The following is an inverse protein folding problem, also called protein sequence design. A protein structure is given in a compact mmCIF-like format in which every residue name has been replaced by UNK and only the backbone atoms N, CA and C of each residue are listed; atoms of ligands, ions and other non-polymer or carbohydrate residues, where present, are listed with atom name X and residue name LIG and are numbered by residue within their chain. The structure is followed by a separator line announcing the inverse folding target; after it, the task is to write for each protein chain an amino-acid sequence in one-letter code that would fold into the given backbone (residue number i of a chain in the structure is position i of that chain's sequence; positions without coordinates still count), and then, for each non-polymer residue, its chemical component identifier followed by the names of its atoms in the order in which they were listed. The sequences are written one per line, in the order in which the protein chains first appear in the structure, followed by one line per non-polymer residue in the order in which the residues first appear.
data_IF_676315231937
#
_entry.id   IF_676315231937
#
_cell.length_a   1.000
_cell.length_b   1.000
_cell.length_c   1.000
_cell.angle_alpha   90.00
_cell.angle_beta   90.00
_cell.angle_gamma   90.00
#
_symmetry.space_group_name_H-M   'P 1'
#
loop_
_entity.id
_entity.type
_entity.pdbx_description
1 polymer ?
#
# COMPACT_ATOMS: atom_id res chain seq x y z
N UNK A 1 14.28 42.12 -38.72
CA UNK A 1 15.07 41.46 -37.62
C UNK A 1 14.63 39.75 -37.82
N UNK A 2 15.27 39.20 -38.75
CA UNK A 2 15.09 37.71 -38.80
C UNK A 2 15.62 36.79 -38.58
N UNK A 3 14.72 35.77 -37.17
CA UNK A 3 16.11 34.59 -36.95
C UNK A 3 15.38 33.17 -37.60
N UNK A 4 16.48 32.67 -38.06
CA UNK A 4 16.17 31.79 -38.56
C UNK A 4 16.42 30.50 -37.82
N UNK A 5 15.49 29.64 -38.13
CA UNK A 5 15.03 27.86 -37.78
C UNK A 5 16.45 27.35 -38.76
N UNK A 6 17.72 26.70 -38.42
CA UNK A 6 18.13 26.03 -39.00
C UNK A 6 17.68 24.29 -38.89
N UNK A 7 17.09 24.11 -40.10
CA UNK A 7 17.31 22.78 -40.69
C UNK A 7 18.12 21.67 -40.67
N UNK A 8 18.63 21.65 -39.79
CA UNK A 8 19.58 20.40 -39.99
C UNK A 8 18.83 19.40 -40.96
N UNK A 9 19.71 18.89 -42.23
CA UNK A 9 19.65 17.73 -43.08
C UNK A 9 20.17 16.70 -42.57
N UNK A 10 19.40 15.78 -42.15
CA UNK A 10 20.07 14.33 -41.50
C UNK A 10 20.11 13.78 -42.75
N UNK A 11 21.19 13.28 -42.79
CA UNK A 11 21.99 12.98 -43.90
C UNK A 11 21.45 11.10 -44.09
N UNK A 12 21.04 10.67 -45.40
CA UNK A 12 20.23 9.19 -45.68
C UNK A 12 21.40 8.06 -45.65
N UNK A 13 22.30 8.13 -44.48
CA UNK A 13 23.09 6.96 -44.49
C UNK A 13 23.06 5.94 -43.37
N UNK A 14 21.92 6.34 -41.99
CA UNK A 14 21.92 6.13 -41.33
C UNK A 14 20.52 5.05 -41.00
N UNK A 15 20.44 3.81 -41.63
CA UNK A 15 18.96 3.09 -41.08
C UNK A 15 19.61 1.73 -41.61
N UNK A 16 19.50 0.69 -40.04
CA UNK A 16 19.29 -0.95 -40.47
C UNK A 16 18.80 -1.03 -41.82
N UNK A 17 19.10 -2.62 -41.92
CA UNK A 17 18.37 -3.17 -42.52
C UNK A 17 17.17 -3.85 -42.44
N UNK A 18 15.79 -3.66 -42.87
CA UNK A 18 14.55 -4.61 -42.96
C UNK A 18 14.60 -5.46 -43.69
N UNK A 19 14.67 -6.77 -42.93
CA UNK A 19 14.18 -8.07 -43.61
C UNK A 19 12.76 -8.00 -44.76
N UNK A 20 13.37 -8.97 -46.01
CA UNK A 20 11.83 -8.97 -46.41
C UNK A 20 10.89 -9.89 -45.75
N UNK A 21 10.01 -10.49 -45.34
CA UNK A 21 8.78 -11.26 -45.85
C UNK A 21 7.19 -10.56 -45.44
N UNK A 22 6.52 -11.08 -45.88
CA UNK A 22 4.87 -10.30 -45.42
C UNK A 22 4.81 -8.91 -45.51
N UNK A 23 3.64 -8.52 -46.07
CA UNK A 23 2.33 -9.17 -46.61
C UNK A 23 1.61 -8.65 -47.97
N UNK A 24 1.36 -8.44 -49.19
CA UNK A 24 0.46 -8.07 -50.01
C UNK A 24 -0.38 -8.79 -50.04
N UNK A 25 -1.76 -8.27 -49.93
CA UNK A 25 -3.11 -8.27 -50.65
C UNK A 25 -3.86 -7.92 -50.39
N UNK A 26 -4.50 -6.43 -50.21
CA UNK A 26 -5.02 -5.53 -49.99
C UNK A 26 -6.19 -5.48 -51.52
N UNK A 27 -7.48 -5.73 -50.71
CA UNK A 27 -9.04 -5.12 -51.00
C UNK A 27 -9.06 -5.08 -52.19
N UNK A 28 -10.33 -4.96 -52.76
CA UNK A 28 -10.85 -4.78 -53.60
C UNK A 28 -12.42 -5.06 -53.23
N UNK A 29 -13.68 -3.79 -53.64
CA UNK A 29 -14.91 -3.67 -53.75
C UNK A 29 -15.62 -3.75 -52.45
N UNK A 30 -16.06 -2.59 -51.86
CA UNK A 30 -17.35 -1.87 -52.39
C UNK A 30 -18.40 -2.54 -51.86
N UNK A 31 -19.79 -1.35 -51.32
CA UNK A 31 -20.61 -1.60 -49.61
C UNK A 31 -21.79 -1.84 -50.69
N UNK A 32 -23.09 -2.73 -49.54
CA UNK A 32 -23.96 -1.91 -49.46
C UNK A 32 -25.10 -3.30 -48.57
N UNK A 33 -25.34 -2.53 -47.46
CA UNK A 33 -26.96 -2.91 -47.09
C UNK A 33 -27.07 -2.77 -45.44
N UNK A 34 -27.88 -2.00 -45.32
CA UNK A 34 -28.26 -1.75 -43.81
C UNK A 34 -29.47 -2.78 -43.09
N UNK A 35 -30.06 -2.73 -41.54
CA UNK A 35 -29.79 -3.49 -40.86
C UNK A 35 -31.36 -4.29 -40.31
N UNK A 36 -30.75 -5.22 -39.49
CA UNK A 36 -32.35 -6.31 -39.31
C UNK A 36 -32.27 -6.04 -37.53
N UNK A 37 -32.85 -5.77 -36.88
CA UNK A 37 -33.26 -5.24 -35.31
C UNK A 37 -33.82 -6.36 -35.14
N UNK A 38 -33.02 -7.16 -34.20
CA UNK A 38 -33.41 -8.47 -32.97
C UNK A 38 -33.37 -7.92 -32.00
N UNK A 39 -34.46 -7.50 -30.85
CA UNK A 39 -34.58 -7.43 -29.38
C UNK A 39 -34.39 -8.68 -28.37
N UNK A 40 -33.93 -8.52 -27.99
CA UNK A 40 -34.22 -9.43 -25.99
C UNK A 40 -32.97 -10.38 -26.01
N UNK A 41 -32.39 -9.84 -24.89
CA UNK A 41 -32.60 -10.92 -23.28
C UNK A 41 -31.96 -9.74 -22.09
N UNK A 42 -32.44 -9.93 -21.24
CA UNK A 42 -31.97 -9.54 -19.76
C UNK A 42 -31.78 -10.11 -18.98
N UNK A 43 -30.39 -11.51 -18.68
CA UNK A 43 -30.02 -11.65 -17.62
C UNK A 43 -28.80 -11.93 -17.87
N UNK A 44 -27.26 -11.22 -17.58
CA UNK A 44 -26.65 -11.49 -17.26
C UNK A 44 -26.09 -11.59 -15.79
N UNK A 45 -26.48 -12.55 -15.30
CA UNK A 45 -25.33 -12.65 -13.92
C UNK A 45 -23.89 -11.97 -14.38
N UNK A 46 -23.53 -11.41 -12.89
CA UNK A 46 -21.86 -10.88 -12.87
C UNK A 46 -21.10 -11.83 -13.19
N UNK A 47 -20.64 -11.73 -14.24
CA UNK A 47 -19.31 -12.86 -14.43
C UNK A 47 -18.09 -12.46 -13.41
N UNK A 48 -17.37 -13.47 -12.37
CA UNK A 48 -16.23 -12.74 -12.19
C UNK A 48 -15.24 -12.45 -12.66
N UNK A 49 -14.70 -10.96 -12.43
CA UNK A 49 -14.20 -10.02 -12.69
C UNK A 49 -12.70 -10.48 -13.46
N UNK A 50 -12.23 -10.15 -14.37
CA UNK A 50 -11.12 -10.57 -15.14
C UNK A 50 -9.95 -10.71 -14.50
N UNK A 51 -9.59 -11.24 -13.92
CA UNK A 51 -8.13 -11.21 -13.56
C UNK A 51 -7.09 -11.51 -15.49
N UNK A 52 -7.75 -12.09 -16.13
CA UNK A 52 -7.50 -12.78 -17.15
C UNK A 52 -5.82 -11.77 -17.74
N UNK A 53 -6.03 -10.37 -17.66
CA UNK A 53 -5.05 -9.53 -18.41
C UNK A 53 -3.74 -9.26 -17.65
N UNK A 54 -3.92 -9.31 -16.05
CA UNK A 54 -3.25 -9.16 -15.18
C UNK A 54 -2.33 -10.48 -14.82
N UNK A 55 -2.76 -11.89 -14.82
CA UNK A 55 -2.43 -12.72 -14.52
C UNK A 55 -1.50 -13.10 -16.37
N UNK A 56 -1.90 -13.03 -17.20
CA UNK A 56 -1.50 -12.83 -18.25
C UNK A 56 0.17 -12.07 -18.86
N UNK A 57 -0.07 -10.89 -17.90
CA UNK A 57 1.05 -10.07 -17.89
C UNK A 57 2.13 -10.85 -17.13
N UNK A 58 1.88 -11.50 -15.84
CA UNK A 58 2.60 -11.83 -15.01
C UNK A 58 2.92 -13.13 -15.31
N UNK A 59 2.14 -13.79 -16.45
CA UNK A 59 2.65 -15.40 -16.72
C UNK A 59 3.91 -14.89 -17.81
N UNK A 60 3.36 -13.37 -18.45
CA UNK A 60 4.24 -13.00 -19.64
C UNK A 60 6.20 -12.41 -18.82
N UNK A 61 5.63 -12.00 -17.76
CA UNK A 61 7.17 -11.94 -16.94
C UNK A 61 7.70 -13.17 -16.08
N UNK A 62 7.38 -13.97 -15.89
CA UNK A 62 7.73 -15.30 -16.16
C UNK A 62 8.44 -15.99 -16.62
N UNK A 63 7.97 -16.21 -17.59
CA UNK A 63 8.55 -16.41 -19.32
C UNK A 63 9.73 -15.66 -19.52
N UNK A 64 9.67 -14.63 -19.44
CA UNK A 64 11.12 -13.53 -19.53
C UNK A 64 11.89 -14.18 -18.66
N UNK A 65 11.76 -14.32 -17.72
CA UNK A 65 12.49 -15.00 -16.48
C UNK A 65 13.61 -16.02 -16.68
N UNK A 66 12.70 -16.59 -16.66
CA UNK A 66 12.91 -17.99 -17.54
C UNK A 66 13.95 -18.16 -18.72
N UNK A 67 13.55 -17.51 -19.71
CA UNK A 67 14.38 -17.23 -20.88
C UNK A 67 15.62 -16.91 -20.38
N UNK A 68 16.21 -15.33 -19.73
CA UNK A 68 17.20 -15.16 -19.27
C UNK A 68 17.78 -16.37 -18.41
N UNK A 69 17.87 -17.04 -17.45
CA UNK A 69 18.08 -17.80 -16.77
C UNK A 69 18.70 -19.39 -17.76
N UNK A 70 17.88 -19.56 -18.88
CA UNK A 70 18.42 -20.21 -19.84
C UNK A 70 19.63 -19.81 -20.53
N UNK A 71 19.60 -18.27 -21.09
CA UNK A 71 20.78 -17.64 -21.93
C UNK A 71 21.78 -17.76 -21.08
N UNK A 72 22.02 -17.27 -19.19
CA UNK A 72 22.77 -16.98 -18.66
C UNK A 72 23.51 -18.90 -18.51
N UNK A 73 22.64 -19.58 -18.66
CA UNK A 73 23.48 -21.08 -19.05
C UNK A 73 23.89 -21.33 -19.81
N UNK A 74 23.58 -20.64 -21.12
CA UNK A 74 24.25 -21.52 -22.39
C UNK A 74 25.71 -20.38 -22.24
N UNK A 75 25.34 -19.28 -21.92
CA UNK A 75 26.23 -18.28 -21.77
C UNK A 75 27.94 -18.56 -20.64
N UNK A 76 27.00 -19.23 -19.72
CA UNK A 76 28.20 -19.65 -19.00
C UNK A 76 29.00 -21.38 -19.58
N UNK A 77 28.61 -22.10 -20.20
CA UNK A 77 29.18 -23.14 -21.10
C UNK A 77 29.91 -22.40 -22.20
N UNK A 78 29.65 -21.60 -22.53
CA UNK A 78 30.49 -21.03 -23.67
C UNK A 78 31.84 -20.33 -23.53
N UNK A 79 31.25 -19.85 -21.66
CA UNK A 79 32.29 -19.28 -21.40
C UNK A 79 33.48 -20.20 -20.83
N UNK A 80 33.26 -21.34 -19.80
CA UNK A 80 34.16 -21.97 -19.61
C UNK A 80 34.71 -23.00 -21.10
N UNK A 81 34.00 -22.96 -22.10
CA UNK A 81 34.88 -23.67 -23.28
C UNK A 81 35.63 -22.31 -23.85
N UNK A 82 35.61 -21.41 -23.90
CA UNK A 82 36.42 -20.12 -23.89
C UNK A 82 37.83 -20.21 -23.05
N UNK A 83 37.80 -20.83 -21.98
CA UNK A 83 38.14 -20.80 -21.34
C UNK A 83 39.60 -22.02 -21.21
N UNK A 84 39.08 -23.13 -21.74
CA UNK A 84 39.62 -24.16 -22.08
C UNK A 84 40.14 -23.86 -23.28
N UNK A 85 39.71 -23.56 -24.48
CA UNK A 85 40.57 -23.31 -25.62
C UNK A 85 41.74 -21.91 -25.32
N UNK A 86 41.32 -21.08 -24.41
CA UNK A 86 42.59 -20.24 -24.08
C UNK A 86 43.75 -21.20 -23.51
N UNK A 87 43.50 -22.15 -22.72
CA UNK A 87 44.34 -23.20 -21.94
C UNK A 87 44.90 -23.70 -22.89
N UNK A 88 44.50 -24.16 -23.84
CA UNK A 88 44.92 -24.84 -25.15
C UNK A 88 45.85 -24.75 -26.24
N UNK A 89 45.36 -23.14 -26.29
CA UNK A 89 46.38 -22.15 -27.18
C UNK A 89 47.54 -21.91 -26.17
N UNK A 90 47.61 -21.37 -25.12
CA UNK A 90 48.31 -21.18 -24.10
C UNK A 90 49.40 -22.85 -24.28
N UNK A 91 49.10 -23.72 -24.15
CA UNK A 91 50.14 -25.19 -24.32
C UNK A 91 50.36 -25.11 -25.50
N UNK A 92 49.90 -24.36 -26.82
CA UNK A 92 50.23 -24.65 -27.98
C UNK A 92 51.38 -23.53 -28.29
N UNK A 93 51.88 -22.54 -27.75
CA UNK A 93 52.66 -21.29 -27.44
C UNK A 93 51.87 -20.70 -28.39
N UNK A 94 50.79 -20.39 -28.72
CA UNK A 94 49.54 -19.95 -29.46
C UNK A 94 49.32 -18.94 -29.16
N UNK A 95 49.97 -17.47 -28.76
CA UNK A 95 49.60 -16.40 -27.76
C UNK A 95 48.74 -15.60 -28.67
N UNK A 96 48.93 -14.97 -30.17
CA UNK A 96 47.88 -14.20 -30.83
C UNK A 96 46.62 -15.42 -30.50
N UNK A 97 46.56 -16.47 -30.62
CA UNK A 97 45.03 -17.13 -30.48
C UNK A 97 44.40 -17.41 -29.10
N UNK A 98 45.31 -17.06 -27.88
CA UNK A 98 44.74 -17.31 -27.25
C UNK A 98 44.30 -15.77 -26.58
N UNK A 99 45.24 -15.10 -26.56
CA UNK A 99 44.58 -13.20 -26.27
C UNK A 99 43.24 -13.24 -26.91
N UNK A 100 43.13 -13.86 -27.94
CA UNK A 100 41.49 -13.70 -28.75
C UNK A 100 40.30 -14.28 -28.14
N UNK A 101 40.59 -15.66 -27.86
CA UNK A 101 39.83 -16.63 -26.52
C UNK A 101 39.47 -15.54 -25.74
N UNK A 102 40.35 -15.43 -24.59
CA UNK A 102 40.41 -14.41 -23.49
C UNK A 102 39.51 -13.04 -24.05
N UNK A 103 39.31 -12.46 -24.88
CA UNK A 103 38.81 -11.13 -25.64
C UNK A 103 37.33 -11.57 -25.59
N UNK A 104 37.37 -12.71 -25.71
CA UNK A 104 35.89 -13.24 -26.35
C UNK A 104 35.23 -13.87 -24.99
N UNK A 105 35.83 -14.35 -24.38
CA UNK A 105 35.87 -14.46 -22.66
C UNK A 105 35.14 -13.42 -21.83
N UNK A 106 36.43 -12.20 -22.18
CA UNK A 106 35.85 -11.25 -21.16
C UNK A 106 34.40 -10.19 -21.79
N UNK A 107 34.44 -10.57 -23.14
CA UNK A 107 32.67 -10.17 -23.61
C UNK A 107 31.77 -10.58 -23.44
N UNK A 108 31.70 -12.07 -23.21
CA UNK A 108 30.11 -12.72 -22.56
C UNK A 108 30.51 -12.48 -21.01
N UNK A 109 30.96 -12.54 -20.32
CA UNK A 109 31.45 -12.15 -18.42
C UNK A 109 30.01 -10.74 -18.60
N UNK A 110 30.79 -9.82 -19.89
CA UNK A 110 29.35 -8.63 -19.69
C UNK A 110 28.47 -9.00 -20.19
N UNK A 111 28.70 -9.70 -21.26
CA UNK A 111 26.60 -9.87 -21.22
C UNK A 111 26.11 -10.84 -20.15
N UNK A 112 26.83 -11.70 -19.38
CA UNK A 112 26.66 -12.35 -18.38
C UNK A 112 26.02 -11.39 -17.24
N UNK A 113 26.50 -10.39 -17.29
CA UNK A 113 26.46 -9.04 -16.31
C UNK A 113 25.26 -8.12 -16.62
N UNK A 114 25.45 -7.93 -17.79
CA UNK A 114 24.39 -7.44 -18.34
C UNK A 114 22.85 -8.38 -18.23
N UNK A 115 22.57 -9.10 -18.52
CA UNK A 115 21.77 -10.04 -18.06
C UNK A 115 21.60 -10.69 -16.61
N UNK A 116 22.37 -10.56 -15.32
CA UNK A 116 21.99 -10.52 -14.02
C UNK A 116 21.50 -9.17 -13.54
N UNK A 117 21.82 -8.27 -14.29
CA UNK A 117 21.34 -6.86 -14.28
C UNK A 117 19.45 -6.70 -14.49
N UNK A 118 19.50 -7.12 -16.03
CA UNK A 118 18.18 -7.33 -16.06
C UNK A 118 17.39 -8.45 -15.39
N UNK A 119 18.15 -9.48 -14.71
CA UNK A 119 17.15 -10.20 -13.90
C UNK A 119 16.81 -9.65 -13.06
N UNK A 120 17.43 -8.94 -12.13
CA UNK A 120 17.43 -8.11 -10.77
C UNK A 120 16.43 -6.98 -11.22
N UNK A 121 16.06 -6.49 -12.70
CA UNK A 121 15.00 -5.56 -12.80
C UNK A 121 13.74 -6.29 -12.90
N UNK A 122 13.50 -7.44 -13.22
CA UNK A 122 12.50 -8.33 -13.45
C UNK A 122 11.88 -8.49 -12.35
N UNK A 123 12.70 -8.96 -11.17
CA UNK A 123 12.48 -9.62 -9.85
C UNK A 123 12.04 -8.33 -9.35
N UNK A 124 12.27 -6.92 -9.44
CA UNK A 124 11.85 -5.91 -8.62
C UNK A 124 10.34 -5.52 -9.61
N UNK A 125 10.64 -5.78 -10.40
CA UNK A 125 9.08 -5.45 -11.00
C UNK A 125 7.78 -6.91 -11.16
N UNK A 126 8.50 -7.48 -10.85
CA UNK A 126 7.73 -8.91 -10.46
C UNK A 126 7.09 -8.67 -8.99
N UNK A 127 7.59 -7.62 -7.85
CA UNK A 127 7.44 -7.37 -7.12
C UNK A 127 6.66 -5.93 -7.03
N UNK A 128 6.73 -5.23 -7.27
CA UNK A 128 5.91 -4.36 -7.90
C UNK A 128 4.66 -4.46 -8.61
N UNK A 129 4.54 -5.18 -9.23
CA UNK A 129 3.29 -5.90 -9.67
C UNK A 129 2.49 -7.01 -8.71
N UNK A 130 2.83 -7.57 -7.50
CA UNK A 130 2.70 -8.18 -6.81
C UNK A 130 1.99 -7.20 -5.60
N UNK A 131 2.73 -6.00 -5.52
CA UNK A 131 2.19 -5.27 -4.66
C UNK A 131 0.98 -3.83 -4.77
N UNK A 132 1.42 -3.47 -6.21
CA UNK A 132 0.21 -2.89 -6.57
C UNK A 132 -1.06 -3.88 -6.53
N UNK A 133 -0.82 -5.30 -7.18
CA UNK A 133 -2.52 -6.39 -6.64
C UNK A 133 -3.25 -6.31 -5.39
N UNK A 134 -2.18 -6.17 -4.58
CA UNK A 134 -2.41 -5.84 -3.20
C UNK A 134 -3.31 -4.51 -2.82
N UNK A 135 -2.94 -3.75 -3.42
CA UNK A 135 -3.06 -2.00 -3.58
C UNK A 135 -4.69 -2.07 -3.96
N UNK A 136 -4.74 -2.81 -5.13
CA UNK A 136 -5.88 -2.50 -5.87
C UNK A 136 -7.24 -3.24 -4.79
N UNK A 137 -6.43 -4.68 -4.28
CA UNK A 137 -7.78 -5.28 -3.51
C UNK A 137 -7.92 -4.58 -2.02
N UNK A 138 -6.88 -3.94 -1.35
CA UNK A 138 -7.22 -2.70 -0.41
C UNK A 138 -7.93 -1.54 -1.06
N UNK A 139 -8.23 -1.02 -2.35
CA UNK A 139 -8.62 -0.06 -2.96
C UNK A 139 -10.45 -0.70 -2.88
N UNK A 140 -10.57 -1.79 -3.34
CA UNK A 140 -11.65 -2.71 -3.46
C UNK A 140 -12.24 -2.27 -2.10
N UNK A 141 -11.95 -3.10 -1.08
CA UNK A 141 -12.28 -3.11 0.07
C UNK A 141 -12.60 -1.71 0.87
N UNK A 142 -11.64 -1.17 0.87
CA UNK A 142 -11.97 0.61 0.92
C UNK A 142 -13.50 1.06 -0.18
N UNK A 143 -13.49 1.06 -1.28
CA UNK A 143 -14.64 1.44 -2.02
C UNK A 143 -15.80 0.58 -1.57
N UNK A 144 -15.81 -1.16 -1.28
CA UNK A 144 -16.85 -1.52 -0.76
C UNK A 144 -17.25 -0.59 0.85
N UNK A 145 -16.39 -0.91 1.62
CA UNK A 145 -16.68 -0.30 3.08
C UNK A 145 -17.20 1.43 2.61
N UNK A 146 -17.06 1.83 2.28
CA UNK A 146 -17.65 2.91 1.64
C UNK A 146 -19.26 3.32 1.37
N UNK A 147 -18.92 2.55 0.01
CA UNK A 147 -20.55 2.11 -0.29
C UNK A 147 -21.53 1.46 1.25
N UNK A 148 -21.08 0.58 1.66
CA UNK A 148 -21.63 0.39 2.55
C UNK A 148 -21.93 1.66 3.83
N UNK A 149 -21.10 2.43 4.17
CA UNK A 149 -21.37 3.41 5.22
C UNK A 149 -22.27 4.28 4.35
N UNK A 150 -22.41 4.71 3.35
CA UNK A 150 -23.25 5.58 2.31
C UNK A 150 -24.53 4.61 2.14
N UNK A 151 -24.62 3.31 2.35
CA UNK A 151 -26.24 2.73 2.19
C UNK A 151 -26.71 2.95 3.56
N UNK A 152 -25.85 2.99 5.06
CA UNK A 152 -25.79 3.28 6.20
C UNK A 152 -26.54 4.72 6.80
N UNK A 153 -25.68 5.11 5.85
CA UNK A 153 -26.20 6.82 5.96
C UNK A 153 -27.22 7.35 5.71
N UNK A 154 -27.74 6.63 4.33
CA UNK A 154 -29.37 6.64 3.51
C UNK A 154 -29.95 6.54 4.35
N UNK A 155 -30.04 5.31 4.85
CA UNK A 155 -30.84 4.49 5.85
C UNK A 155 -31.40 5.06 6.86
N UNK A 156 -30.37 5.46 7.66
CA UNK A 156 -30.45 6.58 8.78
C UNK A 156 -30.80 8.28 8.85
N UNK A 157 -31.57 8.45 7.11
CA UNK A 157 -32.21 9.36 7.03
C UNK A 157 -30.91 10.50 6.46
N UNK A 158 -30.24 10.02 6.06
CA UNK A 158 -29.13 10.71 5.27
C UNK A 158 -28.29 12.04 6.26
N UNK A 159 -28.33 13.33 5.17
CA UNK A 159 -28.28 14.51 5.91
C UNK A 159 -29.28 15.12 6.85
N UNK A 160 -30.73 14.98 5.89
CA UNK A 160 -32.16 15.32 6.46
C UNK A 160 -32.12 14.45 8.04
N UNK A 161 -31.61 13.30 7.88
CA UNK A 161 -32.34 12.57 8.72
C UNK A 161 -31.45 12.82 10.48
N UNK A 162 -29.88 13.26 9.99
CA UNK A 162 -29.31 13.96 11.09
C UNK A 162 -30.07 15.13 11.60
N UNK A 163 -29.98 16.10 10.43
CA UNK A 163 -30.48 17.64 10.75
C UNK A 163 -32.18 17.68 11.44
N UNK A 164 -33.36 16.53 11.38
CA UNK A 164 -34.34 16.32 11.97
C UNK A 164 -33.74 15.90 13.19
N UNK A 165 -33.43 14.83 13.62
CA UNK A 165 -32.99 14.19 14.94
C UNK A 165 -32.01 15.57 16.18
N UNK A 166 -31.52 16.43 14.95
CA UNK A 166 -30.51 17.29 15.92
C UNK A 166 -31.79 18.28 16.19
N UNK A 167 -32.80 18.80 15.44
CA UNK A 167 -34.04 19.39 15.29
C UNK A 167 -34.78 19.04 16.73
N UNK A 168 -34.98 17.89 16.22
CA UNK A 168 -36.07 17.43 17.73
C UNK A 168 -35.39 17.19 18.50
N UNK A 169 -34.45 17.30 18.77
CA UNK A 169 -33.28 17.17 20.56
C UNK A 169 -33.08 18.35 21.08
N UNK A 170 -33.19 19.55 20.30
CA UNK A 170 -33.26 20.84 20.26
C UNK A 170 -34.68 21.39 20.85
N UNK A 171 -35.60 21.02 19.86
CA UNK A 171 -37.03 21.24 20.48
C UNK A 171 -37.26 20.51 21.75
N UNK A 172 -36.86 19.45 21.79
CA UNK A 172 -37.10 18.58 23.03
C UNK A 172 -36.92 19.23 24.64
N UNK A 173 -35.28 19.94 24.05
CA UNK A 173 -34.64 20.44 25.13
C UNK A 173 -35.33 21.54 25.66
N UNK A 174 -35.91 22.48 24.52
CA UNK A 174 -36.53 23.49 24.66
C UNK A 174 -37.71 23.47 25.51
N UNK A 175 -38.70 22.57 25.27
CA UNK A 175 -39.59 21.86 25.71
C UNK A 175 -39.18 21.73 26.90
N UNK A 176 -38.32 20.91 27.85
CA UNK A 176 -38.00 20.26 29.47
C UNK A 176 -37.62 21.87 29.54
N UNK A 177 -36.99 23.04 28.93
CA UNK A 177 -36.75 24.07 29.61
C UNK A 177 -37.77 25.26 30.09
N UNK A 178 -38.95 24.98 28.70
CA UNK A 178 -40.15 25.64 29.44
C UNK A 178 -40.58 24.83 30.29
N UNK A 179 -40.36 23.53 30.46
CA UNK A 179 -41.36 23.12 31.71
C UNK A 179 -40.92 23.06 32.88
N UNK A 180 -39.14 23.02 33.28
CA UNK A 180 -38.61 23.59 34.13
C UNK A 180 -38.70 24.98 34.53
N UNK A 181 -39.22 25.90 33.38
CA UNK A 181 -39.52 27.18 33.96
C UNK A 181 -40.68 27.64 34.44
N UNK A 182 -41.66 26.82 33.70
CA UNK A 182 -43.07 26.79 34.44
C UNK A 182 -43.32 26.06 35.91
N UNK A 183 -42.40 25.00 36.05
CA UNK A 183 -42.18 24.36 37.65
C UNK A 183 -41.20 25.38 38.55
N UNK A 184 -40.26 25.92 38.06
CA UNK A 184 -39.84 27.02 38.89
C UNK A 184 -40.52 28.76 39.21
N UNK A 185 -41.42 28.64 38.26
CA UNK A 185 -42.30 29.90 37.98
C UNK A 185 -43.52 29.59 38.78
N UNK A 186 -43.98 28.39 39.64
CA UNK A 186 -44.89 27.68 40.18
C UNK A 186 -45.08 27.26 41.56
N UNK A 187 -43.80 26.85 41.98
CA UNK A 187 -43.35 26.69 43.35
C UNK A 187 -43.19 27.65 44.03
N UNK A 188 -43.02 27.48 45.13
CA UNK A 188 -43.10 28.63 46.39
C UNK A 188 -41.62 28.08 46.75
N UNK A 189 -41.09 28.83 47.45
CA UNK A 189 -39.52 28.80 48.13
C UNK A 189 -39.93 27.93 49.34
N UNK A 190 -41.18 27.44 49.98
CA UNK A 190 -41.47 26.17 50.85
C UNK A 190 -41.74 25.24 50.60
N UNK A 191 -42.06 25.49 49.25
CA UNK A 191 -42.52 23.65 48.25
C UNK A 191 -41.05 23.36 47.68
N UNK A 192 -39.84 24.20 47.24
CA UNK A 192 -38.62 24.69 47.24
C UNK A 192 -38.04 23.53 48.22
N UNK A 193 -37.84 24.05 49.45
CA UNK A 193 -37.21 23.61 50.54
C UNK A 193 -37.57 22.17 51.02
N UNK A 194 -39.40 21.60 50.59
CA UNK A 194 -40.08 20.60 51.03
C UNK A 194 -39.07 19.02 49.93
N UNK A 195 -38.95 19.81 48.25
CA UNK A 195 -38.57 19.27 47.54
C UNK A 195 -36.51 18.91 48.05
N UNK A 196 -36.20 19.50 48.42
CA UNK A 196 -34.52 19.72 48.63
C UNK A 196 -34.64 18.50 49.87
N UNK A 197 -35.74 18.48 51.33
CA UNK A 197 -35.70 17.49 51.99
C UNK A 197 -36.01 15.96 51.44
N UNK A 198 -36.45 15.82 50.98
CA UNK A 198 -37.00 14.89 49.60
C UNK A 198 -35.95 14.01 48.92
N UNK A 199 -35.15 15.58 48.47
CA UNK A 199 -34.20 15.07 47.46
C UNK A 199 -32.88 14.17 48.39
N UNK A 200 -32.88 15.18 49.59
CA UNK A 200 -31.66 14.47 50.82
C UNK A 200 -31.78 13.20 50.82
N UNK A 201 -33.45 12.61 51.64
CA UNK A 201 -33.64 11.69 52.14
C UNK A 201 -33.43 10.36 51.64
N UNK A 202 -33.40 10.60 50.09
CA UNK A 202 -33.67 9.66 49.32
C UNK A 202 -32.01 9.52 48.67
N UNK A 203 -31.03 10.67 48.67
CA UNK A 203 -29.59 10.80 48.59
C UNK A 203 -29.27 9.60 49.79
N UNK A 204 -30.15 9.88 51.07
CA UNK A 204 -29.67 9.25 52.45
C UNK A 204 -30.03 7.58 52.46
N UNK A 205 -31.09 7.47 51.37
CA UNK A 205 -31.54 5.94 51.39
C UNK A 205 -30.71 5.44 50.14
N UNK A 206 -29.94 6.10 49.17
CA UNK A 206 -29.19 5.48 48.30
C UNK A 206 -27.60 5.02 48.56
N UNK A 207 -27.37 6.62 49.46
CA UNK A 207 -26.09 6.54 50.26
C UNK A 207 -26.11 5.45 51.45
N UNK A 208 -27.02 4.47 51.41
CA UNK A 208 -26.59 3.09 52.18
C UNK A 208 -24.77 3.15 52.62
N UNK A 209 -24.75 3.01 54.02
CA UNK A 209 -24.07 3.45 55.03
C UNK A 209 -22.29 2.88 53.85
N UNK A 210 -21.79 4.54 53.79
CA UNK A 210 -20.62 4.41 53.71
C UNK A 210 -19.70 3.65 54.36
N UNK A 211 -19.32 2.40 53.71
CA UNK A 211 -18.81 1.69 53.97
C UNK A 211 -17.41 1.81 52.96
N UNK A 212 -16.84 2.53 54.07
CA UNK A 212 -15.23 2.67 53.57
C UNK A 212 -14.65 1.10 53.98
N UNK A 213 -13.96 0.44 53.39
CA UNK A 213 -13.08 -0.24 53.14
C UNK A 213 -12.10 -0.19 54.06
N UNK A 214 -12.20 -0.94 55.36
CA UNK A 214 -11.25 -0.25 56.31
C UNK A 214 -10.08 -0.89 55.44
N UNK A 215 -8.70 -0.16 55.77
CA UNK A 215 -7.24 -0.56 55.17
C UNK A 215 -7.09 -2.17 55.85
N UNK A 216 -6.90 -2.76 54.75
CA UNK A 216 -6.13 -4.14 55.38
C UNK A 216 -4.88 -4.11 56.48
N UNK A 217 -5.59 -4.29 57.88
CA UNK A 217 -4.10 -4.40 59.04
C UNK A 217 -4.06 -6.23 58.33
N UNK A 218 -2.68 -6.53 57.57
CA UNK A 218 -2.55 -7.56 57.44
C UNK A 218 -1.13 -7.33 57.12
N UNK A 219 -0.38 -7.43 58.94
CA UNK A 219 0.96 -7.54 59.17
C UNK A 219 1.49 -8.64 58.18
N UNK A 220 2.73 -7.75 57.11
CA UNK A 220 3.56 -8.81 56.65
C UNK A 220 4.44 -9.33 57.33
N UNK A 221 4.53 -10.56 57.11
CA UNK A 221 4.91 -12.01 57.38
C UNK A 221 5.74 -12.59 56.40
N UNK A 222 7.07 -12.69 55.96
CA UNK A 222 7.92 -12.34 54.93
C UNK A 222 8.27 -13.82 54.04
N UNK A 223 8.20 -14.11 52.72
CA UNK A 223 8.66 -15.10 52.61
C UNK A 223 9.11 -14.51 51.17
N UNK A 224 10.71 -14.66 51.13
CA UNK A 224 11.80 -14.95 49.81
C UNK A 224 10.50 -14.57 48.56
N UNK A 225 11.32 -13.54 48.24
CA UNK A 225 11.40 -13.22 46.15
C UNK A 225 12.74 -13.68 45.95
N UNK A 226 12.80 -15.01 44.73
CA UNK A 226 13.72 -15.03 43.88
C UNK A 226 13.51 -14.42 42.78
N UNK A 227 14.68 -13.73 42.14
CA UNK A 227 14.60 -12.85 41.29
C UNK A 227 14.25 -13.06 39.93
N UNK A 228 13.38 -12.47 39.13
CA UNK A 228 13.47 -12.51 37.67
C UNK A 228 13.89 -10.95 37.39
N UNK A 229 14.83 -10.73 36.25
CA UNK A 229 15.61 -9.20 35.91
C UNK A 229 15.11 -8.86 34.79
N UNK A 230 14.34 -7.27 34.81
CA UNK A 230 14.09 -6.42 33.63
C UNK A 230 15.05 -5.38 33.97
N UNK A 231 15.20 -4.61 33.40
CA UNK A 231 16.12 -3.48 33.15
C UNK A 231 15.69 -2.12 33.66
N UNK A 232 16.01 -1.66 34.54
CA UNK A 232 15.95 -0.27 35.09
C UNK A 232 16.86 0.62 35.10
N UNK A 233 16.85 1.60 33.68
CA UNK A 233 17.38 2.84 33.18
C UNK A 233 17.73 3.95 35.30
N UNK A 234 18.66 3.75 35.39
CA UNK A 234 18.90 5.17 36.59
C UNK A 234 19.56 6.11 36.08
N UNK A 235 19.40 7.00 36.34
CA UNK A 235 19.98 8.84 36.81
C UNK A 235 21.20 9.22 35.72
N UNK A 236 20.88 10.49 35.43
CA UNK A 236 21.31 11.54 35.41
C UNK A 236 21.77 11.56 37.02
N UNK A 237 23.58 12.22 36.85
CA UNK A 237 24.22 12.77 37.70
C UNK A 237 26.16 13.34 37.06
N UNK A 238 25.70 13.58 35.88
CA UNK A 238 27.12 14.04 35.30
C UNK A 238 27.04 15.43 33.97
N UNK A 239 26.67 16.62 34.43
CA UNK A 239 27.10 17.48 33.77
C UNK A 239 26.98 18.66 34.37
N UNK A 240 27.76 19.45 34.73
CA UNK A 240 28.07 21.17 35.02
C UNK A 240 29.57 21.13 35.59
N UNK A 241 30.04 21.92 34.93
CA UNK A 241 31.48 22.26 35.21
C UNK A 241 32.60 21.75 34.30
N UNK A 242 33.09 21.92 33.91
CA UNK A 242 33.99 23.28 33.75
C UNK A 242 34.42 23.59 31.94
N UNK A 243 34.78 24.39 31.35
CA UNK A 243 35.53 24.79 29.77
C UNK A 243 36.96 24.67 30.24
N UNK A 244 37.46 24.08 29.20
CA UNK A 244 38.50 25.20 28.72
C UNK A 244 39.40 24.28 27.45
N UNK A 245 39.57 25.48 26.59
CA UNK A 245 40.29 25.52 25.45
C UNK A 245 41.07 23.90 24.28
N UNK A 246 40.57 24.30 23.02
CA UNK A 246 41.62 23.90 21.77
C UNK A 246 42.66 24.51 22.07
N UNK A 247 43.65 23.42 21.72
CA UNK A 247 45.43 23.75 21.33
C UNK A 247 44.75 24.31 19.66
N UNK A 248 46.36 25.33 19.06
CA UNK A 248 46.37 26.04 17.79
C UNK A 248 47.26 24.72 17.13
#
# INVERSE_FOLDING_TARGET
MGNSSSSQKISAQDRPPIHPYTAIYISSRDPSSPPSNAATDTNTKPKPQTNQPTQRAILDLKNQRDRLHQYQRKITVLTDRETEIAKECLARDDRRRALLALRRKKYQESLLAKTDGQLAQLEQLTGDVEFALVQKDVMYGLQQGTAVLQTIHKEMGGIEGVERLMGETEDARAYQEEVSQMLAGHLTNQDEDEVEDELEALQRELAGPVVLPSPPTAVPVPVEAELEPEPSRERSKAKAETRTALPA
#
